data_IF_146169982446
#
_entry.id   IF_146169982446
#
_cell.length_a   1.000
_cell.length_b   1.000
_cell.length_c   1.000
_cell.angle_alpha   90.00
_cell.angle_beta   90.00
_cell.angle_gamma   90.00
#
_symmetry.space_group_name_H-M   'P 1'
#
loop_
_entity.id
_entity.type
_entity.pdbx_description
1 polymer ?
#
# COMPACT_ATOMS: atom_id res chain seq x y z
N UNK A 1 -0.61 12.25 -10.50
CA UNK A 1 -1.11 13.52 -10.69
C UNK A 1 -2.49 14.04 -11.31
N UNK A 2 -2.85 13.62 -12.36
CA UNK A 2 -3.95 14.13 -13.14
C UNK A 2 -5.28 13.78 -12.09
N UNK A 3 -5.48 12.66 -11.23
CA UNK A 3 -6.21 12.60 -10.16
C UNK A 3 -6.44 13.91 -9.30
N UNK A 4 -5.58 14.37 -8.94
CA UNK A 4 -5.30 15.16 -8.30
C UNK A 4 -5.77 16.51 -8.58
N UNK A 5 -5.46 16.84 -9.22
CA UNK A 5 -5.44 17.91 -10.57
C UNK A 5 -6.98 18.37 -10.37
N UNK A 6 -7.61 16.83 -10.65
CA UNK A 6 -9.31 16.86 -11.16
C UNK A 6 -10.14 17.23 -9.98
N UNK A 7 -9.30 16.66 -8.97
CA UNK A 7 -10.18 16.61 -7.68
C UNK A 7 -10.53 18.10 -7.52
N UNK A 8 -9.32 18.90 -7.64
CA UNK A 8 -9.64 20.39 -7.15
C UNK A 8 -10.06 21.37 -8.32
N UNK A 9 -9.93 20.81 -9.37
CA UNK A 9 -10.78 21.42 -10.59
C UNK A 9 -12.50 21.13 -10.16
N UNK A 10 -12.69 20.20 -9.70
CA UNK A 10 -14.16 19.60 -9.57
C UNK A 10 -14.59 19.96 -8.23
N UNK A 11 -14.64 20.86 -7.28
CA UNK A 11 -14.83 21.53 -6.58
C UNK A 11 -14.59 20.70 -4.79
N UNK A 12 -13.66 20.25 -4.84
CA UNK A 12 -13.93 19.50 -3.88
C UNK A 12 -12.69 20.36 -3.07
N UNK A 13 -13.30 20.18 -1.35
CA UNK A 13 -12.22 21.05 -0.21
C UNK A 13 -11.00 20.91 -0.18
N UNK A 14 -10.53 22.15 -0.19
CA UNK A 14 -8.66 22.04 -0.25
C UNK A 14 -7.96 21.41 1.03
N UNK A 15 -8.97 20.67 2.07
CA UNK A 15 -8.84 20.59 3.35
C UNK A 15 -8.98 18.91 2.76
N UNK A 16 -9.86 18.48 2.01
CA UNK A 16 -10.09 17.01 1.74
C UNK A 16 -9.00 16.29 0.80
N UNK A 17 -8.53 17.16 0.51
CA UNK A 17 -7.58 16.39 -0.76
C UNK A 17 -6.03 16.03 0.12
N UNK A 18 -5.41 16.81 0.62
CA UNK A 18 -4.65 16.51 1.85
C UNK A 18 -4.49 15.35 2.82
N UNK A 19 -5.85 15.48 3.33
CA UNK A 19 -6.18 14.82 4.29
C UNK A 19 -6.43 13.36 3.46
N UNK A 20 -7.03 13.46 2.32
CA UNK A 20 -6.94 12.00 1.94
C UNK A 20 -5.67 11.41 1.20
N UNK A 21 -4.67 12.27 1.05
CA UNK A 21 -3.60 11.90 0.83
C UNK A 21 -2.59 11.10 2.43
N UNK A 22 -2.66 12.06 3.40
CA UNK A 22 -2.35 11.55 4.50
C UNK A 22 -2.82 10.08 5.31
N UNK A 23 -4.50 9.97 4.64
CA UNK A 23 -4.79 8.89 5.41
C UNK A 23 -4.01 7.43 4.31
N UNK A 24 -3.99 8.00 3.48
CA UNK A 24 -3.24 6.66 2.29
C UNK A 24 -2.45 6.16 2.70
N UNK A 25 -1.48 7.76 3.10
CA UNK A 25 -0.16 7.37 3.38
C UNK A 25 0.23 6.45 4.46
N UNK A 26 -0.65 6.92 5.67
CA UNK A 26 -0.45 6.09 6.62
C UNK A 26 -1.16 4.86 6.56
N UNK A 27 -2.07 4.59 5.49
CA UNK A 27 -2.90 3.06 5.85
C UNK A 27 -1.39 2.27 5.00
N UNK A 28 -1.04 2.58 3.97
CA UNK A 28 0.27 1.82 3.20
C UNK A 28 1.63 1.35 4.17
N UNK A 29 1.62 2.65 5.03
CA UNK A 29 2.67 2.68 6.02
C UNK A 29 2.38 1.50 6.67
N UNK A 30 1.32 1.51 7.37
CA UNK A 30 0.79 0.16 8.08
C UNK A 30 0.85 -1.23 7.19
N UNK A 31 0.25 -1.03 6.34
CA UNK A 31 0.40 -2.43 5.35
C UNK A 31 1.93 -2.57 5.06
N UNK A 32 2.70 -2.16 4.51
CA UNK A 32 4.10 -1.84 4.72
C UNK A 32 5.08 -2.32 5.86
N UNK A 33 4.54 -2.15 6.90
CA UNK A 33 5.00 -3.06 8.06
C UNK A 33 5.25 -4.05 7.89
N UNK A 34 4.18 -4.62 7.92
CA UNK A 34 3.95 -6.08 7.64
C UNK A 34 4.62 -7.24 6.50
N UNK A 35 4.52 -6.27 5.44
CA UNK A 35 5.25 -7.15 4.39
C UNK A 35 6.83 -6.76 4.94
N UNK A 36 7.48 -5.58 5.82
CA UNK A 36 8.78 -5.89 5.81
C UNK A 36 9.27 -7.02 6.58
N UNK A 37 7.90 -7.38 7.70
CA UNK A 37 8.44 -8.44 8.11
C UNK A 37 8.06 -9.72 7.83
N UNK A 38 7.62 -10.33 6.38
CA UNK A 38 6.92 -11.40 6.35
C UNK A 38 8.69 -11.47 4.79
N UNK A 39 8.84 -10.16 4.26
CA UNK A 39 10.14 -9.95 3.49
C UNK A 39 11.52 -10.77 4.37
N UNK A 40 11.81 -10.18 5.46
CA UNK A 40 12.81 -11.14 6.64
C UNK A 40 13.04 -12.41 7.13
N UNK A 41 11.44 -12.85 7.16
CA UNK A 41 11.52 -14.29 7.25
C UNK A 41 11.44 -14.95 6.07
N UNK A 42 10.97 -14.38 5.06
CA UNK A 42 11.40 -14.86 3.60
C UNK A 42 12.95 -15.28 3.44
N UNK A 43 13.72 -14.22 3.95
CA UNK A 43 15.04 -14.23 3.55
C UNK A 43 15.71 -14.93 4.58
N UNK A 44 15.64 -14.98 5.80
CA UNK A 44 15.77 -16.39 7.02
C UNK A 44 15.48 -17.54 6.33
N UNK A 45 14.07 -17.81 6.02
CA UNK A 45 14.23 -19.18 5.14
C UNK A 45 14.88 -19.40 3.90
N UNK A 46 15.23 -18.87 2.82
CA UNK A 46 15.92 -18.81 2.08
C UNK A 46 17.43 -19.02 3.04
N UNK A 47 18.02 -18.43 3.37
CA UNK A 47 19.38 -18.79 3.62
C UNK A 47 19.64 -19.97 4.62
N UNK A 48 18.51 -20.20 5.47
CA UNK A 48 19.00 -21.83 6.38
C UNK A 48 18.64 -23.40 5.73
N UNK A 49 17.06 -23.20 4.96
CA UNK A 49 16.70 -24.09 4.18
C UNK A 49 16.65 -23.96 3.14
N UNK A 50 16.38 -23.40 2.31
CA UNK A 50 15.98 -22.66 0.87
C UNK A 50 14.81 -23.21 0.47
N UNK A 51 14.15 -23.69 1.36
CA UNK A 51 12.53 -24.01 1.10
C UNK A 51 11.82 -23.00 2.24
N UNK A 52 10.48 -22.76 1.59
CA UNK A 52 9.59 -21.87 1.77
C UNK A 52 9.77 -20.47 1.70
N UNK A 53 10.69 -19.90 0.97
CA UNK A 53 10.91 -18.80 0.22
C UNK A 53 9.75 -18.16 -0.30
N UNK A 54 9.47 -19.29 -1.42
CA UNK A 54 8.46 -18.89 -2.24
C UNK A 54 6.58 -18.60 -1.51
N UNK A 55 7.00 -19.60 -0.44
CA UNK A 55 5.00 -19.39 0.27
C UNK A 55 5.34 -18.00 0.68
N UNK A 56 6.20 -17.44 2.12
CA UNK A 56 6.59 -15.90 1.74
C UNK A 56 6.47 -15.02 1.28
N UNK A 57 6.64 -15.43 -0.41
CA UNK A 57 6.75 -14.46 -1.39
C UNK A 57 5.44 -14.53 -1.88
N UNK A 58 4.44 -15.09 -1.43
CA UNK A 58 2.92 -15.24 -1.90
C UNK A 58 2.44 -14.31 -0.63
N UNK A 59 2.92 -14.51 0.51
CA UNK A 59 2.44 -14.08 1.50
C UNK A 59 2.57 -12.44 1.71
N UNK A 60 3.95 -11.86 0.85
CA UNK A 60 4.25 -11.15 0.69
C UNK A 60 3.07 -10.35 -0.69
N UNK A 61 2.91 -10.84 -1.79
CA UNK A 61 1.63 -10.82 -2.65
C UNK A 61 0.55 -10.35 -2.41
N UNK A 62 0.29 -11.03 -1.18
CA UNK A 62 -1.13 -11.05 -0.32
C UNK A 62 -1.46 -9.70 0.18
N UNK A 63 -0.24 -9.40 0.83
CA UNK A 63 -0.29 -7.77 1.66
C UNK A 63 -0.02 -6.84 0.65
N UNK A 64 0.43 -7.06 -0.44
CA UNK A 64 0.62 -6.03 -1.32
C UNK A 64 -1.03 -5.52 -2.04
N UNK A 65 -1.68 -6.19 -1.98
CA UNK A 65 -3.08 -5.92 -2.48
C UNK A 65 -3.55 -5.27 -1.63
N UNK A 66 -3.27 -4.90 -0.33
CA UNK A 66 -4.19 -4.53 0.76
C UNK A 66 -3.96 -2.80 0.43
N UNK A 67 -2.06 -2.70 -0.31
CA UNK A 67 -1.59 -1.51 -0.20
C UNK A 67 -2.57 -0.79 -1.68
N UNK A 68 -2.47 -1.80 -2.22
CA UNK A 68 -3.24 -1.19 -3.45
C UNK A 68 -4.33 -1.08 -3.42
N UNK A 69 -5.34 -1.95 -2.60
CA UNK A 69 -7.10 -1.35 -2.45
C UNK A 69 -7.22 -0.28 -1.61
N UNK A 70 -5.78 0.29 -0.60
CA UNK A 70 -5.84 1.73 -0.21
C UNK A 70 -5.74 2.96 -1.26
N UNK A 71 -4.09 2.65 -2.56
CA UNK A 71 -3.87 3.52 -3.11
C UNK A 71 -5.95 3.75 -4.24
N UNK A 72 -6.25 2.65 -4.82
CA UNK A 72 -7.60 2.83 -5.29
C UNK A 72 -8.64 3.26 -5.10
N UNK A 73 -8.66 3.44 -3.68
CA UNK A 73 -9.83 3.81 -2.99
C UNK A 73 -9.72 4.82 -2.68
N UNK A 74 -8.56 5.58 -2.20
CA UNK A 74 -8.28 7.09 -2.18
C UNK A 74 -8.18 8.20 -3.54
N UNK A 75 -7.32 7.08 -4.40
CA UNK A 75 -7.67 7.86 -6.07
C UNK A 75 -8.88 7.78 -6.54
N UNK A 76 -10.04 6.60 -6.40
CA UNK A 76 -11.47 6.79 -6.59
C UNK A 76 -12.44 7.68 -5.59
N UNK A 77 -11.59 8.29 -4.55
CA UNK A 77 -12.51 8.93 -3.97
C UNK A 77 -12.20 10.60 -4.25
N UNK A 78 -11.03 10.76 -4.95
CA UNK A 78 -10.87 12.19 -5.83
C UNK A 78 -10.70 12.17 -7.08
N UNK A 79 -11.63 11.28 -7.45
CA UNK A 79 -12.12 11.53 -9.03
C UNK A 79 -13.47 11.30 -9.60
#
# INVERSE_FOLDING_TARGET
MNAIIRSVESGNSSVFVPLAGMAAGFGMGLASWTKGKAGAAAADSLAETGKGFINYLMVLGVIETVSLFIMVFVTKSLV
#
